data_IF_135328556532
#
_entry.id   IF_135328556532
#
_cell.length_a   1.000
_cell.length_b   1.000
_cell.length_c   1.000
_cell.angle_alpha   90.00
_cell.angle_beta   90.00
_cell.angle_gamma   90.00
#
_symmetry.space_group_name_H-M   'P 1'
#
loop_
_entity.id
_entity.type
_entity.pdbx_description
1 polymer ?
#
# COMPACT_ATOMS: atom_id res chain seq x y z
N UNK A 1 1.00 -2.73 -16.11
CA UNK A 1 1.65 -2.08 -16.69
C UNK A 1 2.99 -2.21 -17.05
N UNK A 2 4.11 -1.95 -18.40
CA UNK A 2 5.72 -2.09 -18.36
C UNK A 2 5.83 -0.94 -18.65
N UNK A 3 5.81 0.17 -18.63
CA UNK A 3 6.41 1.49 -19.12
C UNK A 3 6.45 2.39 -17.79
N UNK A 4 7.10 4.02 -17.54
CA UNK A 4 7.01 4.58 -16.68
C UNK A 4 5.44 5.20 -16.72
N UNK A 5 5.16 4.76 -16.11
CA UNK A 5 3.63 5.09 -15.78
C UNK A 5 2.96 5.17 -14.47
N UNK A 6 3.12 6.07 -13.47
CA UNK A 6 2.72 6.04 -12.05
C UNK A 6 1.28 6.05 -12.24
N UNK A 7 -0.08 5.88 -11.22
CA UNK A 7 -1.40 5.57 -11.14
C UNK A 7 -0.71 6.25 -9.61
N UNK A 8 -1.90 7.51 -9.88
CA UNK A 8 -2.48 8.04 -8.68
C UNK A 8 -3.76 8.09 -8.19
N UNK A 9 -4.01 7.37 -6.87
CA UNK A 9 -5.11 7.39 -6.37
C UNK A 9 -5.56 7.86 -5.35
N UNK A 10 -7.06 9.02 -5.01
CA UNK A 10 -7.18 9.11 -3.40
C UNK A 10 -7.99 8.55 -2.78
N UNK A 11 -7.51 8.35 -1.25
CA UNK A 11 -8.23 7.14 -0.19
C UNK A 11 -8.91 8.51 0.71
N UNK A 12 -9.92 7.78 1.31
CA UNK A 12 -10.47 8.73 2.19
C UNK A 12 -9.91 8.04 4.26
N UNK A 13 -10.28 6.42 4.07
CA UNK A 13 -9.40 6.02 4.87
C UNK A 13 -8.78 5.25 4.99
N UNK A 14 -7.99 4.88 6.27
CA UNK A 14 -6.51 3.77 5.78
C UNK A 14 -7.28 2.50 5.58
N UNK A 15 -8.43 1.66 6.49
CA UNK A 15 -8.74 1.05 5.66
C UNK A 15 -9.13 0.16 4.23
N UNK A 16 -9.83 1.33 3.94
CA UNK A 16 -10.15 1.81 2.43
C UNK A 16 -9.11 1.52 2.11
N UNK A 17 -7.63 2.07 2.49
CA UNK A 17 -6.43 1.89 1.54
C UNK A 17 -5.56 0.43 1.22
N UNK A 18 -5.47 0.13 2.38
CA UNK A 18 -5.19 -1.05 2.86
C UNK A 18 -6.27 -1.78 1.76
N UNK A 19 -7.57 -2.30 1.73
CA UNK A 19 -8.50 -3.07 1.09
C UNK A 19 -7.99 -2.87 -0.41
N UNK A 20 -7.94 -2.04 -0.82
CA UNK A 20 -7.64 -1.88 -2.27
C UNK A 20 -6.16 -2.27 -2.23
N UNK A 21 -5.24 -2.25 -1.60
CA UNK A 21 -3.93 -2.29 -1.80
C UNK A 21 -3.72 -3.99 -2.06
N UNK A 22 -4.61 -4.53 -1.10
CA UNK A 22 -4.72 -5.97 -0.87
C UNK A 22 -5.45 -6.74 -2.09
N UNK A 23 -6.56 -5.60 -2.98
CA UNK A 23 -7.20 -6.55 -3.76
C UNK A 23 -6.50 -6.24 -4.77
N UNK A 24 -5.25 -6.73 -5.26
CA UNK A 24 -4.33 -6.42 -6.20
C UNK A 24 -4.12 -8.29 -6.05
N UNK A 25 -3.96 -9.03 -7.45
CA UNK A 25 -3.57 -10.27 -8.19
C UNK A 25 -1.85 -10.47 -7.75
N UNK A 26 -1.62 -9.03 -7.62
CA UNK A 26 0.30 -9.37 -7.72
C UNK A 26 0.50 -8.80 -6.18
N UNK A 27 1.56 -9.26 -5.45
CA UNK A 27 2.04 -8.59 -4.29
C UNK A 27 3.83 -9.10 -4.15
N UNK A 28 4.33 -8.09 -4.99
CA UNK A 28 6.07 -8.21 -4.86
C UNK A 28 6.22 -7.01 -3.74
N UNK A 29 5.61 -5.74 -3.95
CA UNK A 29 6.30 -4.75 -3.04
C UNK A 29 5.27 -3.76 -2.87
N UNK A 30 5.51 -3.40 -1.90
CA UNK A 30 4.68 -2.35 -0.85
C UNK A 30 5.53 -1.42 -0.25
N UNK A 31 4.96 -0.06 -0.04
CA UNK A 31 5.71 0.84 0.55
C UNK A 31 4.57 2.11 1.29
N UNK A 32 4.98 2.33 2.15
CA UNK A 32 4.37 3.49 3.27
C UNK A 32 4.78 4.59 3.44
N UNK A 33 4.43 5.51 3.05
CA UNK A 33 5.06 7.16 3.42
C UNK A 33 4.27 7.87 4.31
N UNK A 34 5.28 7.62 5.49
CA UNK A 34 4.67 8.25 6.64
C UNK A 34 5.47 8.79 7.66
N UNK A 35 5.43 10.08 8.43
CA UNK A 35 6.01 10.54 9.36
C UNK A 35 5.56 10.05 11.11
N UNK A 36 4.79 9.22 10.95
CA UNK A 36 4.36 8.39 12.49
C UNK A 36 4.54 6.92 12.02
N UNK A 37 5.51 6.77 12.74
CA UNK A 37 5.92 5.07 12.96
C UNK A 37 4.98 4.21 13.05
N UNK A 38 4.21 4.59 14.02
CA UNK A 38 2.82 3.70 14.73
C UNK A 38 2.38 3.22 13.73
N UNK A 39 1.74 4.51 12.64
CA UNK A 39 0.94 4.34 11.59
C UNK A 39 1.80 3.82 10.54
N UNK A 40 3.18 3.54 10.57
CA UNK A 40 4.04 2.40 9.25
C UNK A 40 3.91 1.24 9.57
N UNK A 41 4.11 1.44 11.11
CA UNK A 41 3.88 -0.47 11.74
C UNK A 41 2.73 -1.26 11.09
N UNK A 42 2.00 -0.48 11.75
CA UNK A 42 0.39 -1.10 11.49
C UNK A 42 -0.24 -1.24 10.16
N UNK A 43 0.14 -0.50 9.29
CA UNK A 43 -0.39 -0.40 7.66
C UNK A 43 0.71 -1.61 7.07
N UNK A 44 1.89 -1.42 7.07
CA UNK A 44 3.54 -2.60 6.96
C UNK A 44 2.67 -4.20 7.57
N UNK A 45 2.28 -4.24 8.53
CA UNK A 45 1.83 -5.38 9.09
C UNK A 45 0.24 -5.83 8.24
N UNK A 46 -0.24 -4.96 7.83
CA UNK A 46 -1.88 -5.40 7.42
C UNK A 46 -1.68 -5.65 5.65
N UNK A 47 -0.78 -5.19 4.93
CA UNK A 47 -0.14 -4.99 3.51
C UNK A 47 0.60 -6.67 3.68
N UNK A 48 -0.24 -7.09 1.91
CA UNK A 48 -0.33 -8.49 1.53
C UNK A 48 1.02 -8.54 0.49
N UNK A 49 2.11 -8.36 1.03
CA UNK A 49 3.21 -8.17 -0.43
C UNK A 49 4.79 -8.44 0.11
N UNK A 50 5.36 -9.07 -0.51
CA UNK A 50 6.47 -10.01 -0.47
C UNK A 50 7.91 -8.79 0.29
N UNK A 51 7.50 -7.62 -0.07
CA UNK A 51 8.39 -6.93 0.52
C UNK A 51 7.97 -5.44 0.39
N UNK A 52 8.19 -4.71 2.01
CA UNK A 52 7.52 -3.55 2.57
C UNK A 52 8.23 -2.39 2.66
#
# INVERSE_FOLDING_TARGET
IFGPVQCIMKFKTQEEVIDRANSSQYGLTAAVFTRDVNRAMSVSAALEAGTI
#
